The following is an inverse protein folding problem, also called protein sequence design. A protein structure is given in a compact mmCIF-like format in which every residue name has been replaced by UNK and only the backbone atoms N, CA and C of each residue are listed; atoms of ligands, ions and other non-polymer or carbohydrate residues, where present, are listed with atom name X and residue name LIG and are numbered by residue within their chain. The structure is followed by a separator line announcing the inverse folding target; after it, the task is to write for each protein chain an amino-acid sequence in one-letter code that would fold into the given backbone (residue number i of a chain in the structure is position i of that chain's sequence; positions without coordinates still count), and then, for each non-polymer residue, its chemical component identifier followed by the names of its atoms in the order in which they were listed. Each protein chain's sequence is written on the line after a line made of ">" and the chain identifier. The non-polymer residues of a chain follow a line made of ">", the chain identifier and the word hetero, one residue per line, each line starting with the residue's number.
data_IF_238735392745
#
_entry.id   IF_238735392745
#
_cell.length_a   1.000
_cell.length_b   1.000
_cell.length_c   1.000
_cell.angle_alpha   90.00
_cell.angle_beta   90.00
_cell.angle_gamma   90.00
#
_symmetry.space_group_name_H-M   'P 1'
#
loop_
_entity.id
_entity.type
_entity.pdbx_description
1 polymer ?
#
# COMPACT_ATOMS: atom_id res chain seq x y z
N UNK A 1 1.61 74.43 0.16
CA UNK A 1 2.69 73.92 1.19
C UNK A 1 2.59 72.50 1.31
N UNK A 2 2.61 71.86 0.62
CA UNK A 2 2.67 70.43 0.90
C UNK A 2 3.45 69.50 1.79
N UNK A 3 3.33 68.75 2.79
CA UNK A 3 3.67 68.13 3.81
C UNK A 3 4.41 66.73 3.08
N UNK A 4 5.42 66.54 3.41
CA UNK A 4 5.85 65.43 2.73
C UNK A 4 5.15 64.00 3.84
N UNK A 5 5.14 63.18 3.63
CA UNK A 5 4.41 61.87 4.69
C UNK A 5 5.68 61.24 4.45
N UNK A 6 5.90 61.00 5.87
CA UNK A 6 7.41 60.39 6.45
C UNK A 6 6.76 59.15 6.97
N UNK A 7 6.98 58.24 5.64
CA UNK A 7 6.67 56.72 5.75
C UNK A 7 7.71 56.06 6.33
N UNK A 8 7.23 55.83 7.94
CA UNK A 8 8.41 55.46 8.91
C UNK A 8 8.61 53.94 8.70
N UNK A 9 9.25 53.54 8.03
CA UNK A 9 10.13 52.07 7.53
C UNK A 9 9.84 51.53 8.99
N UNK A 10 9.38 50.66 9.37
CA UNK A 10 9.34 49.96 10.48
C UNK A 10 11.11 48.44 10.67
N UNK A 11 11.14 48.93 11.12
CA UNK A 11 13.11 47.70 10.83
C UNK A 11 12.62 47.00 12.03
N UNK A 12 12.63 45.88 11.83
CA UNK A 12 12.85 44.89 12.95
C UNK A 12 14.58 43.76 12.52
N UNK A 13 15.04 44.19 13.89
CA UNK A 13 16.80 43.49 13.59
C UNK A 13 17.58 44.60 12.38
N UNK A 14 17.13 45.96 12.15
CA UNK A 14 17.90 46.37 11.40
C UNK A 14 17.44 46.06 9.74
N UNK A 15 16.76 45.19 9.87
CA UNK A 15 16.31 44.92 8.19
C UNK A 15 14.76 45.28 8.06
N UNK A 16 14.65 45.23 6.83
CA UNK A 16 13.16 46.61 6.93
C UNK A 16 12.47 45.02 6.51
N UNK A 17 11.10 45.38 7.45
CA UNK A 17 10.36 44.82 8.21
C UNK A 17 9.46 43.52 6.49
N UNK A 18 9.84 43.99 5.08
CA UNK A 18 9.16 43.53 4.35
C UNK A 18 10.05 42.09 3.81
N UNK A 19 11.64 42.58 4.34
CA UNK A 19 12.51 41.24 3.81
C UNK A 19 12.38 40.25 4.80
N UNK A 20 12.06 40.97 6.00
CA UNK A 20 11.64 39.66 7.06
C UNK A 20 10.64 38.75 6.70
N UNK A 21 9.33 39.06 6.52
CA UNK A 21 8.17 38.79 6.01
C UNK A 21 8.41 37.98 4.56
N UNK A 22 8.76 38.69 3.64
CA UNK A 22 9.38 37.53 2.25
C UNK A 22 10.14 36.47 2.01
N UNK A 23 11.07 36.56 3.90
CA UNK A 23 11.58 35.51 4.41
C UNK A 23 11.14 33.95 4.78
N UNK A 24 10.24 34.91 5.59
CA UNK A 24 9.56 33.60 6.35
C UNK A 24 8.34 33.33 5.50
N UNK A 25 8.03 34.09 4.38
CA UNK A 25 6.79 33.53 3.27
C UNK A 25 7.60 32.34 2.60
N UNK A 26 8.70 32.36 2.22
CA UNK A 26 9.17 31.50 1.59
C UNK A 26 9.85 30.16 2.12
N UNK A 27 10.55 30.54 3.38
CA UNK A 27 10.40 29.24 4.37
C UNK A 27 9.35 28.23 3.90
N UNK A 28 7.99 29.30 5.05
CA UNK A 28 6.55 28.57 5.08
C UNK A 28 6.41 27.63 3.40
N UNK A 29 6.24 28.51 2.13
CA UNK A 29 6.23 27.59 0.94
C UNK A 29 7.35 26.52 0.51
N UNK A 30 8.28 26.56 0.95
CA UNK A 30 9.11 25.76 0.78
C UNK A 30 8.70 24.50 2.05
N UNK A 31 8.27 24.32 3.05
CA UNK A 31 7.97 23.60 4.05
C UNK A 31 6.42 22.53 3.66
N UNK A 32 5.72 23.92 3.04
CA UNK A 32 4.69 23.38 2.07
C UNK A 32 4.59 22.45 0.93
N UNK A 33 5.51 22.80 0.35
CA UNK A 33 5.67 21.92 -1.25
C UNK A 33 6.43 20.78 -0.53
N UNK A 34 7.62 20.92 0.40
CA UNK A 34 8.15 19.28 0.68
C UNK A 34 6.75 18.46 1.03
N UNK A 35 5.89 19.17 2.12
CA UNK A 35 4.85 18.54 2.78
C UNK A 35 4.14 17.19 1.67
N UNK A 36 3.46 18.57 0.72
CA UNK A 36 2.57 18.09 -0.13
C UNK A 36 3.43 16.80 -1.24
N UNK A 37 4.63 17.30 -1.65
CA UNK A 37 5.29 16.08 -2.34
C UNK A 37 5.40 14.64 -1.81
N UNK A 38 5.76 14.94 -0.43
CA UNK A 38 5.09 13.87 0.09
C UNK A 38 4.03 13.07 0.39
N UNK A 39 3.30 14.16 0.74
CA UNK A 39 1.85 13.46 0.63
C UNK A 39 1.34 12.90 -0.51
N UNK A 40 1.37 13.31 -2.08
CA UNK A 40 1.62 12.91 -3.09
C UNK A 40 2.28 11.48 -3.48
N UNK A 41 3.69 11.38 -3.34
CA UNK A 41 4.15 10.27 -3.11
C UNK A 41 4.02 9.38 -2.05
N UNK A 42 2.86 9.34 -1.50
CA UNK A 42 2.41 8.33 -0.57
C UNK A 42 1.17 7.94 -0.98
N UNK A 43 0.28 9.01 -1.70
CA UNK A 43 -0.86 8.15 -2.26
C UNK A 43 -0.21 7.90 -3.72
N UNK A 44 0.10 7.69 -4.26
CA UNK A 44 1.34 6.88 -5.75
C UNK A 44 1.41 5.41 -5.23
N UNK A 45 2.18 5.10 -3.67
CA UNK A 45 2.50 3.77 -3.22
C UNK A 45 1.18 3.24 -3.21
N UNK A 46 -0.19 3.69 -2.95
CA UNK A 46 -0.88 3.13 -2.72
C UNK A 46 -1.64 1.84 -3.81
N UNK A 47 -0.95 0.97 -4.53
CA UNK A 47 -0.91 0.22 -5.32
C UNK A 47 -2.59 -0.14 -5.05
N UNK A 48 -3.36 -0.95 -6.37
CA UNK A 48 -4.52 -1.36 -6.19
C UNK A 48 -4.35 -2.89 -7.03
N UNK A 49 -4.31 -4.33 -6.69
CA UNK A 49 -4.07 -5.50 -7.02
C UNK A 49 -5.24 -5.75 -6.96
N UNK A 50 -5.37 -7.13 -8.18
CA UNK A 50 -6.34 -8.13 -8.25
C UNK A 50 -5.57 -9.58 -7.50
N UNK A 51 -6.40 -9.99 -6.99
CA UNK A 51 -6.40 -11.80 -7.42
C UNK A 51 -7.41 -13.10 -7.23
N UNK A 52 -6.92 -13.56 -7.88
CA UNK A 52 -8.55 -14.60 -8.20
C UNK A 52 -8.36 -15.72 -7.30
N UNK A 53 -9.37 -15.69 -6.12
CA UNK A 53 -9.42 -16.82 -5.53
C UNK A 53 -9.66 -18.03 -6.28
N UNK A 54 -10.94 -17.92 -7.17
CA UNK A 54 -11.55 -18.98 -7.89
C UNK A 54 -10.20 -19.74 -8.44
N UNK A 55 -9.55 -19.32 -9.08
CA UNK A 55 -7.89 -19.93 -9.41
C UNK A 55 -7.40 -21.00 -8.36
N UNK A 56 -6.52 -19.86 -7.38
CA UNK A 56 -6.07 -20.51 -6.08
C UNK A 56 -7.11 -21.82 -5.17
N UNK A 57 -8.55 -21.70 -5.68
CA UNK A 57 -9.09 -22.98 -4.92
C UNK A 57 -9.42 -23.70 -5.94
N UNK A 58 -9.73 -23.55 -7.13
CA UNK A 58 -9.71 -24.66 -8.37
C UNK A 58 -7.93 -25.27 -8.58
N UNK A 59 -7.06 -24.83 -8.11
CA UNK A 59 -5.61 -25.49 -8.47
C UNK A 59 -5.64 -26.34 -7.09
N UNK A 60 -5.81 -25.95 -5.92
CA UNK A 60 -5.91 -26.39 -4.79
C UNK A 60 -7.05 -27.84 -4.37
N UNK A 61 -8.06 -27.66 -5.18
CA UNK A 61 -9.07 -28.98 -5.31
C UNK A 61 -8.59 -29.81 -6.38
N UNK A 62 -8.08 -29.57 -7.45
CA UNK A 62 -6.92 -29.82 -8.35
C UNK A 62 -5.83 -31.10 -7.81
N UNK A 63 -4.91 -30.18 -6.80
CA UNK A 63 -4.17 -30.91 -6.10
C UNK A 63 -4.65 -32.02 -5.16
N UNK A 64 -5.66 -31.33 -4.20
CA UNK A 64 -6.06 -31.97 -3.66
C UNK A 64 -6.85 -33.78 -4.07
N UNK A 65 -7.72 -33.63 -4.99
CA UNK A 65 -7.98 -34.50 -5.77
C UNK A 65 -7.07 -35.76 -6.53
N UNK A 66 -6.21 -35.48 -6.79
CA UNK A 66 -4.37 -36.07 -6.50
C UNK A 66 -3.97 -36.91 -5.70
N UNK A 67 -4.25 -36.10 -4.46
CA UNK A 67 -3.29 -36.40 -3.38
C UNK A 67 -4.28 -37.72 -2.58
N UNK A 68 -5.37 -37.89 -2.62
CA UNK A 68 -6.32 -39.07 -1.72
C UNK A 68 -6.25 -38.39 -0.49
N UNK A 69 -6.57 -39.32 0.12
CA UNK A 69 -6.63 -38.81 1.89
C UNK A 69 -8.17 -39.27 2.69
N UNK A 70 -8.03 -39.39 3.67
CA UNK A 70 -9.55 -39.36 4.45
C UNK A 70 -9.76 -38.25 4.60
N UNK A 71 -11.21 -37.93 4.45
CA UNK A 71 -12.09 -37.11 4.56
C UNK A 71 -11.65 -35.81 5.82
N UNK A 72 -10.67 -36.39 6.99
CA UNK A 72 -10.12 -35.54 8.14
C UNK A 72 -8.65 -35.04 7.76
N UNK A 73 -8.24 -35.40 6.98
CA UNK A 73 -6.57 -35.46 6.64
C UNK A 73 -6.90 -34.14 5.38
N UNK A 74 -8.03 -33.53 4.55
CA UNK A 74 -8.50 -33.19 3.28
C UNK A 74 -8.73 -31.84 4.35
N UNK A 75 -9.81 -32.14 5.34
CA UNK A 75 -10.39 -31.38 5.99
C UNK A 75 -8.93 -29.88 6.66
N UNK A 76 -8.02 -30.86 7.40
CA UNK A 76 -7.21 -30.07 7.68
C UNK A 76 -6.23 -29.10 6.97
N UNK A 77 -5.64 -29.89 5.51
CA UNK A 77 -4.96 -29.38 4.73
C UNK A 77 -5.88 -28.01 4.33
N UNK A 78 -7.22 -28.21 4.11
CA UNK A 78 -8.03 -27.35 3.07
C UNK A 78 -8.15 -26.20 4.29
N UNK A 79 -7.95 -26.06 5.90
CA UNK A 79 -7.84 -24.99 6.73
C UNK A 79 -6.53 -24.31 6.83
N UNK A 80 -5.67 -24.85 6.79
CA UNK A 80 -4.21 -24.38 6.90
C UNK A 80 -3.96 -24.07 5.14
N UNK A 81 -4.64 -24.09 4.26
CA UNK A 81 -4.10 -23.76 2.73
C UNK A 81 -5.50 -22.21 3.07
N UNK A 82 -6.40 -22.23 2.99
CA UNK A 82 -7.00 -20.74 3.60
C UNK A 82 -6.72 -19.58 4.55
N UNK A 83 -5.76 -20.51 5.58
CA UNK A 83 -5.02 -19.81 6.49
C UNK A 83 -4.09 -19.14 5.67
N UNK A 84 -3.06 -19.83 4.81
CA UNK A 84 -2.24 -19.51 4.45
C UNK A 84 -2.24 -18.11 3.51
N UNK A 85 -3.65 -18.34 2.46
CA UNK A 85 -4.23 -17.35 1.48
C UNK A 85 -4.32 -16.43 2.57
N UNK A 86 -5.54 -16.47 3.65
CA UNK A 86 -5.65 -14.76 4.67
C UNK A 86 -4.17 -14.03 5.16
N UNK A 87 -3.14 -14.92 5.17
CA UNK A 87 -1.89 -14.60 5.83
C UNK A 87 -1.51 -14.00 4.50
N UNK A 88 -1.46 -14.02 3.51
CA UNK A 88 -0.47 -13.74 2.15
C UNK A 88 -1.40 -12.33 1.71
N UNK A 89 -2.54 -12.59 1.86
CA UNK A 89 -3.42 -11.34 1.43
C UNK A 89 -3.49 -10.24 2.15
N UNK A 90 -3.17 -10.77 3.78
CA UNK A 90 -2.96 -9.60 4.56
C UNK A 90 -1.49 -9.18 4.70
N UNK A 91 -0.30 -9.90 4.91
CA UNK A 91 0.72 -9.00 4.27
C UNK A 91 1.27 -8.22 2.78
N UNK A 92 0.26 -8.22 2.06
CA UNK A 92 0.39 -7.80 0.89
C UNK A 92 -0.69 -5.95 1.20
N UNK A 93 -1.26 -5.95 1.93
CA UNK A 93 -2.18 -5.59 2.37
C UNK A 93 -1.50 -4.51 3.84
N UNK A 94 -0.61 -5.02 4.31
CA UNK A 94 0.32 -4.13 4.95
C UNK A 94 1.41 -3.32 4.29
N UNK A 95 1.75 -3.87 3.04
CA UNK A 95 2.19 -3.02 2.39
C UNK A 95 1.85 -1.61 1.73
N UNK A 96 0.60 -1.28 2.49
CA UNK A 96 0.28 -0.02 1.81
C UNK A 96 -0.64 -0.67 0.36
N UNK A 97 -0.80 -1.67 -0.41
CA UNK A 97 -1.48 -2.26 -1.03
C UNK A 97 -3.03 -2.68 -1.20
N UNK A 98 -4.32 -2.33 -1.56
CA UNK A 98 -5.30 -2.54 -1.34
C UNK A 98 -5.81 -3.73 -2.71
N UNK A 99 -5.90 -4.88 -1.88
CA UNK A 99 -6.29 -6.39 -2.74
C UNK A 99 -7.71 -6.12 -3.30
N UNK A 100 -7.63 -6.59 -4.20
CA UNK A 100 -8.82 -6.91 -4.41
C UNK A 100 -9.11 -8.24 -5.35
N UNK A 101 -10.73 -8.71 -5.32
CA UNK A 101 -10.92 -10.00 -5.60
C UNK A 101 -11.31 -10.07 -7.23
N UNK A 102 -10.80 -10.62 -7.84
CA UNK A 102 -10.18 -10.26 -9.47
C UNK A 102 -11.71 -10.35 -10.01
N UNK A 103 -12.41 -11.71 -9.30
CA UNK A 103 -13.88 -11.66 -9.78
C UNK A 103 -15.05 -10.58 -9.92
N UNK A 104 -14.82 -9.08 -8.85
CA UNK A 104 -15.29 -8.36 -8.63
C UNK A 104 -14.88 -7.09 -9.06
N UNK A 105 -14.17 -7.15 -10.22
CA UNK A 105 -13.42 -6.61 -10.71
C UNK A 105 -13.59 -6.72 -12.68
N UNK A 106 -14.26 -5.45 -13.20
CA UNK A 106 -14.56 -5.44 -14.53
C UNK A 106 -13.63 -4.52 -15.10
N UNK A 107 -13.09 -5.22 -16.01
CA UNK A 107 -11.52 -5.51 -16.96
C UNK A 107 -10.61 -5.47 -16.57
N UNK A 108 -9.46 -5.06 -17.66
CA UNK A 108 -7.82 -5.83 -17.68
C UNK A 108 -6.76 -4.43 -16.99
N UNK A 109 -7.58 -3.22 -16.21
CA UNK A 109 -6.87 -1.85 -15.55
C UNK A 109 -6.03 -2.46 -14.31
N UNK A 110 -6.08 -3.42 -13.98
CA UNK A 110 -5.98 -3.98 -12.40
C UNK A 110 -4.81 -4.85 -12.46
N UNK A 111 -3.61 -4.71 -12.16
CA UNK A 111 -2.53 -5.61 -12.30
C UNK A 111 -2.69 -6.76 -11.17
N UNK A 112 -2.65 -8.27 -11.99
CA UNK A 112 -3.02 -9.78 -11.44
C UNK A 112 -1.86 -10.03 -10.60
N UNK A 113 -2.07 -10.40 -9.30
CA UNK A 113 -1.30 -10.71 -8.39
C UNK A 113 -1.19 -12.46 -7.90
N UNK A 114 -2.04 -13.03 -8.61
CA UNK A 114 -2.70 -14.00 -8.11
C UNK A 114 -1.51 -15.17 -8.18
N UNK A 115 -0.27 -14.98 -8.72
CA UNK A 115 0.86 -15.99 -8.86
C UNK A 115 1.81 -15.61 -7.49
N UNK A 116 1.95 -14.33 -7.56
CA UNK A 116 2.54 -13.63 -6.33
C UNK A 116 2.28 -14.39 -4.81
N UNK A 117 0.66 -14.53 -4.83
CA UNK A 117 0.02 -15.31 -3.76
C UNK A 117 0.02 -16.66 -3.45
N UNK A 118 -0.35 -17.30 -4.84
CA UNK A 118 0.42 -18.51 -4.88
C UNK A 118 1.54 -19.08 -4.48
N UNK A 119 2.84 -18.19 -4.89
CA UNK A 119 4.00 -18.48 -4.48
C UNK A 119 4.76 -18.21 -2.94
N UNK A 120 3.93 -17.62 -2.51
CA UNK A 120 3.46 -17.05 -0.62
C UNK A 120 3.00 -18.42 -0.05
N UNK A 121 1.65 -19.04 -0.35
CA UNK A 121 0.18 -20.20 -0.36
C UNK A 121 1.64 -21.13 -0.42
N UNK A 122 2.42 -21.13 -1.51
CA UNK A 122 3.30 -22.84 -1.49
C UNK A 122 4.18 -22.51 -0.32
N UNK A 123 5.52 -21.56 -0.35
CA UNK A 123 6.46 -21.65 0.93
C UNK A 123 5.33 -22.09 1.74
N UNK A 124 4.47 -20.92 2.26
CA UNK A 124 4.01 -21.24 3.77
C UNK A 124 3.62 -22.81 4.18
N UNK A 125 3.10 -23.06 3.00
CA UNK A 125 2.44 -24.61 3.67
C UNK A 125 3.86 -25.92 3.23
N UNK A 126 4.54 -25.52 2.70
CA UNK A 126 5.67 -26.13 2.83
C UNK A 126 6.76 -26.03 4.12
N UNK A 127 6.31 -24.79 4.45
CA UNK A 127 7.53 -24.37 5.93
C UNK A 127 6.14 -25.22 7.12
N UNK A 128 5.12 -25.32 6.94
CA UNK A 128 4.38 -25.97 7.93
C UNK A 128 3.86 -27.82 8.27
N UNK A 129 5.21 -28.07 6.90
CA UNK A 129 5.73 -29.36 6.51
C UNK A 129 6.89 -30.13 6.79
N UNK A 130 7.81 -29.22 7.19
CA UNK A 130 9.15 -29.40 7.94
C UNK A 130 9.01 -29.62 9.17
N UNK A 131 9.19 -30.79 9.34
CA UNK A 131 9.30 -31.69 10.91
C UNK A 131 10.41 -30.91 11.61
N UNK A 132 10.19 -29.90 12.23
CA UNK A 132 11.20 -29.75 13.91
C UNK A 132 11.78 -30.60 14.56
#
# INVERSE_FOLDING_TARGET
>A
MAEPAVTTSRTIAGWPVTRVLLGIALIAALIWTAWATRSLLELQHRRIVAVSLSRLVEDFVAAEARNGGTPEQSGRRTATYLAAINKAVADMGAGGTTVLVSEATLGRSVEDRTDDVRARVTKAVEADHEPR
#
